data_IF_085462374042
#
_entry.id   IF_085462374042
#
_cell.length_a   1.000
_cell.length_b   1.000
_cell.length_c   1.000
_cell.angle_alpha   90.00
_cell.angle_beta   90.00
_cell.angle_gamma   90.00
#
_symmetry.space_group_name_H-M   'P 1'
#
loop_
_entity.id
_entity.type
_entity.pdbx_description
1 polymer ?
#
# COMPACT_ATOMS: atom_id res chain seq x y z
N UNK A 1 37.22 -45.59 -20.83
CA UNK A 1 36.32 -45.91 -22.07
C UNK A 1 35.43 -44.18 -21.53
N UNK A 2 35.23 -43.18 -22.44
CA UNK A 2 34.97 -41.86 -22.55
C UNK A 2 33.58 -42.33 -22.51
N UNK A 3 32.79 -41.66 -21.59
CA UNK A 3 31.08 -41.64 -21.42
C UNK A 3 30.60 -39.94 -22.31
N UNK A 4 30.53 -40.36 -23.61
CA UNK A 4 29.34 -39.29 -24.18
C UNK A 4 28.36 -38.15 -23.44
N UNK A 5 28.70 -37.40 -23.09
CA UNK A 5 27.60 -36.46 -22.98
C UNK A 5 27.36 -35.83 -23.59
N UNK A 6 25.85 -36.30 -24.13
CA UNK A 6 25.31 -35.44 -25.51
C UNK A 6 25.08 -34.37 -24.47
N UNK A 7 25.60 -32.96 -25.59
CA UNK A 7 25.26 -31.77 -25.03
C UNK A 7 23.74 -31.24 -25.56
N UNK A 8 22.78 -31.26 -24.47
CA UNK A 8 21.57 -30.92 -24.80
C UNK A 8 21.81 -29.33 -25.17
N UNK A 9 21.41 -28.88 -26.19
CA UNK A 9 21.73 -27.34 -26.90
C UNK A 9 19.97 -27.25 -26.95
N UNK A 10 19.15 -26.94 -25.46
CA UNK A 10 17.91 -26.39 -25.44
C UNK A 10 17.97 -25.03 -25.78
N UNK A 11 17.31 -24.89 -27.33
CA UNK A 11 17.42 -23.21 -27.69
C UNK A 11 16.33 -22.70 -26.45
N UNK A 12 16.53 -21.79 -25.46
CA UNK A 12 15.45 -21.82 -24.29
C UNK A 12 15.25 -20.33 -25.94
N UNK A 13 13.86 -21.26 -26.61
CA UNK A 13 12.79 -19.62 -26.93
C UNK A 13 12.84 -19.00 -25.79
N UNK A 14 13.43 -18.02 -25.58
CA UNK A 14 13.66 -16.38 -25.24
C UNK A 14 11.80 -16.39 -25.78
N UNK A 15 10.67 -16.87 -25.33
CA UNK A 15 9.51 -15.85 -25.39
C UNK A 15 9.81 -14.64 -25.33
N UNK A 16 10.08 -13.68 -26.01
CA UNK A 16 9.91 -12.45 -26.11
C UNK A 16 8.89 -12.19 -25.47
N UNK A 17 9.16 -12.14 -23.71
CA UNK A 17 8.06 -11.06 -22.66
C UNK A 17 7.64 -10.41 -23.73
N UNK A 18 6.11 -10.32 -24.19
CA UNK A 18 5.39 -9.18 -24.66
C UNK A 18 5.82 -8.31 -23.26
N UNK A 19 6.64 -7.47 -23.08
CA UNK A 19 6.93 -5.95 -22.95
C UNK A 19 5.55 -5.74 -23.77
N UNK A 20 4.50 -5.36 -23.10
CA UNK A 20 3.33 -4.52 -23.42
C UNK A 20 3.48 -3.29 -24.06
N UNK A 21 4.21 -3.84 -25.56
CA UNK A 21 3.69 -1.93 -25.85
C UNK A 21 2.86 -1.52 -25.38
N UNK A 22 2.60 -0.52 -23.65
CA UNK A 22 1.63 0.23 -23.84
C UNK A 22 1.82 0.61 -24.47
N UNK A 23 0.39 0.46 -24.78
CA UNK A 23 -0.71 1.47 -25.80
C UNK A 23 -0.10 2.78 -26.69
N UNK A 24 0.44 2.92 -27.84
CA UNK A 24 1.73 3.85 -28.08
C UNK A 24 0.95 5.18 -28.10
N UNK A 25 -0.46 5.26 -28.09
CA UNK A 25 -1.14 6.75 -27.54
C UNK A 25 -0.89 7.02 -26.09
N UNK A 26 -0.45 6.19 -25.15
CA UNK A 26 -0.96 6.17 -23.66
C UNK A 26 -0.02 7.36 -23.25
N UNK A 27 0.36 8.51 -22.77
CA UNK A 27 1.17 9.26 -22.27
C UNK A 27 1.75 8.31 -21.19
N UNK A 28 3.14 8.56 -21.05
CA UNK A 28 3.92 7.57 -19.75
C UNK A 28 3.11 8.42 -18.63
N UNK A 29 3.26 9.12 -18.44
CA UNK A 29 2.95 10.49 -17.02
C UNK A 29 1.71 9.71 -16.76
N UNK A 30 0.57 8.95 -17.42
CA UNK A 30 -0.46 8.35 -16.33
C UNK A 30 -0.17 7.50 -15.81
N UNK A 31 1.39 6.35 -15.69
CA UNK A 31 1.54 5.66 -14.94
C UNK A 31 1.61 6.37 -13.39
N UNK A 32 2.36 7.31 -13.27
CA UNK A 32 2.53 8.57 -11.93
C UNK A 32 1.48 9.28 -11.93
N UNK A 33 0.15 9.58 -12.33
CA UNK A 33 -1.18 9.63 -11.92
C UNK A 33 -2.15 8.95 -11.71
N UNK A 34 -2.08 7.84 -11.94
CA UNK A 34 -3.02 6.86 -11.74
C UNK A 34 -2.47 6.22 -9.98
N UNK A 35 -0.51 5.74 -10.12
CA UNK A 35 -0.57 5.67 -9.27
C UNK A 35 -0.56 6.25 -7.78
N UNK A 36 -0.53 8.33 -8.31
CA UNK A 36 -1.04 9.04 -7.47
C UNK A 36 -2.19 8.66 -6.76
N UNK A 37 -3.47 8.96 -7.91
CA UNK A 37 -4.95 8.48 -7.47
C UNK A 37 -4.86 7.44 -6.39
N UNK A 38 -4.38 6.11 -6.94
CA UNK A 38 -4.40 4.74 -6.21
C UNK A 38 -3.67 5.35 -4.49
N UNK A 39 -2.67 5.65 -4.18
CA UNK A 39 -2.28 5.48 -3.06
C UNK A 39 -2.93 6.85 -2.09
N UNK A 40 -3.19 8.02 -2.68
CA UNK A 40 -4.80 8.75 -2.37
C UNK A 40 -5.41 8.04 -1.65
N UNK A 41 -6.28 7.42 -2.31
CA UNK A 41 -7.46 6.68 -1.90
C UNK A 41 -7.26 5.53 -1.00
N UNK A 42 -5.85 4.72 -0.99
CA UNK A 42 -5.60 4.34 0.04
C UNK A 42 -5.32 4.50 1.53
N UNK A 43 -4.70 5.80 1.10
CA UNK A 43 -4.59 6.66 2.62
C UNK A 43 -6.00 7.34 2.67
N UNK A 44 -7.02 7.53 2.08
CA UNK A 44 -8.19 7.58 2.45
C UNK A 44 -9.00 6.98 3.95
N UNK A 45 -9.06 5.49 3.06
CA UNK A 45 -9.27 3.74 3.37
C UNK A 45 -8.34 3.78 4.71
N UNK A 46 -7.43 4.17 4.94
CA UNK A 46 -6.76 4.07 5.94
C UNK A 46 -6.90 4.93 7.21
N UNK A 47 -7.43 6.22 6.58
CA UNK A 47 -7.82 7.51 7.68
C UNK A 47 -8.78 7.07 8.19
N UNK A 48 -9.99 6.33 7.43
CA UNK A 48 -11.12 5.81 7.65
C UNK A 48 -11.21 4.37 8.65
N UNK A 49 -10.21 3.83 8.74
CA UNK A 49 -10.33 2.42 9.44
C UNK A 49 -9.78 2.83 10.55
N UNK A 50 -8.78 3.80 10.62
CA UNK A 50 -8.12 4.23 12.11
C UNK A 50 -8.84 5.38 12.61
N UNK A 51 -9.79 5.98 12.30
CA UNK A 51 -10.95 6.93 12.95
C UNK A 51 -11.83 5.73 13.82
N UNK A 52 -12.34 4.72 12.75
CA UNK A 52 -13.15 3.24 13.16
C UNK A 52 -12.79 2.70 14.80
N UNK A 53 -11.40 2.30 14.17
CA UNK A 53 -10.83 1.90 15.20
C UNK A 53 -10.58 2.93 16.52
N UNK A 54 -10.33 4.09 16.86
CA UNK A 54 -9.86 4.80 17.90
C UNK A 54 -11.53 4.93 18.59
N UNK A 55 -12.48 5.11 17.64
CA UNK A 55 -13.65 5.11 18.41
C UNK A 55 -13.79 3.45 18.96
N UNK A 56 -13.78 2.55 18.60
CA UNK A 56 -13.73 1.72 19.05
C UNK A 56 -12.84 1.18 20.40
N UNK A 57 -12.09 1.66 20.07
CA UNK A 57 -10.92 1.76 21.86
C UNK A 57 -11.00 2.65 22.88
N UNK A 58 -11.73 3.89 21.89
CA UNK A 58 -12.41 4.65 23.36
C UNK A 58 -13.81 4.63 23.58
N UNK A 59 -14.50 3.65 23.34
CA UNK A 59 -15.61 3.11 23.80
C UNK A 59 -15.11 1.83 24.91
N UNK A 60 -14.26 0.85 24.15
CA UNK A 60 -13.88 0.06 25.39
C UNK A 60 -13.16 -0.03 26.42
N UNK A 61 -12.17 1.34 26.32
CA UNK A 61 -11.23 2.08 27.61
C UNK A 61 -12.12 2.27 28.51
N UNK A 62 -13.18 3.03 28.46
CA UNK A 62 -14.32 3.66 29.44
C UNK A 62 -15.55 2.63 29.20
N UNK A 63 -15.51 1.22 29.27
CA UNK A 63 -16.21 0.53 29.74
C UNK A 63 -16.02 0.05 30.92
N UNK A 64 -16.80 0.64 32.07
CA UNK A 64 -16.03 0.49 33.40
C UNK A 64 -17.00 -1.20 33.96
N UNK A 65 -17.66 -2.07 32.83
CA UNK A 65 -18.32 -3.41 33.51
C UNK A 65 -17.45 -4.57 33.10
N UNK A 66 -16.53 -3.82 32.50
CA UNK A 66 -15.36 -4.96 32.10
C UNK A 66 -13.47 -5.03 32.68
N UNK A 67 -13.13 -5.64 32.65
CA UNK A 67 -11.87 -5.52 33.50
C UNK A 67 -11.04 -4.62 32.02
N UNK A 68 -10.04 -3.86 32.28
CA UNK A 68 -9.38 -3.57 31.40
C UNK A 68 -8.61 -4.16 30.07
N UNK A 69 -9.65 -3.82 29.09
CA UNK A 69 -8.96 -4.90 28.28
C UNK A 69 -8.00 -4.14 26.94
N UNK A 70 -7.49 -2.82 26.87
CA UNK A 70 -7.26 -1.96 26.06
C UNK A 70 -6.82 -0.76 27.52
N UNK A 71 -5.90 -0.09 26.94
CA UNK A 71 -5.17 1.27 28.02
C UNK A 71 -5.18 2.85 27.46
N UNK A 72 -4.83 3.71 27.80
CA UNK A 72 -5.20 4.73 27.56
C UNK A 72 -4.27 4.88 26.71
N UNK A 73 -2.26 4.34 26.95
CA UNK A 73 -1.75 4.76 25.95
C UNK A 73 -2.14 4.39 24.24
N UNK A 74 -2.52 3.04 24.48
CA UNK A 74 -3.14 2.70 23.34
C UNK A 74 -4.25 3.32 22.25
N UNK A 75 -5.25 4.07 23.01
CA UNK A 75 -5.93 5.03 22.63
C UNK A 75 -5.76 6.48 22.31
N UNK A 76 -4.61 6.80 22.73
CA UNK A 76 -3.72 8.02 22.52
C UNK A 76 -3.17 7.93 21.26
N UNK A 77 -2.36 6.29 21.24
CA UNK A 77 -1.53 6.62 19.99
C UNK A 77 -2.36 5.91 18.76
N UNK A 78 -3.44 5.50 18.58
CA UNK A 78 -4.24 5.29 17.90
C UNK A 78 -5.19 6.89 17.38
N UNK A 79 -5.27 7.62 18.10
CA UNK A 79 -5.86 8.85 17.83
C UNK A 79 -4.23 9.84 17.24
N UNK A 80 -3.42 9.26 17.94
CA UNK A 80 -1.65 10.03 17.08
C UNK A 80 -1.58 9.88 15.44
N UNK A 81 -1.62 8.30 15.27
CA UNK A 81 -1.51 7.70 14.29
C UNK A 81 -2.80 8.84 12.94
N UNK A 82 -4.25 8.84 13.46
CA UNK A 82 -4.67 9.21 12.66
C UNK A 82 -4.00 10.74 12.30
N UNK A 83 -3.81 11.67 13.34
CA UNK A 83 -3.07 12.18 12.64
C UNK A 83 -1.98 12.69 12.26
N UNK A 84 -1.08 11.53 12.12
CA UNK A 84 0.04 11.16 10.78
C UNK A 84 -0.56 10.94 9.73
N UNK A 85 -1.60 10.42 9.52
CA UNK A 85 -2.33 10.08 8.71
C UNK A 85 -2.93 10.84 7.49
N UNK A 86 -3.39 12.11 8.24
CA UNK A 86 -4.05 13.08 7.38
C UNK A 86 -2.86 13.76 7.45
N UNK A 87 -2.10 14.34 7.86
CA UNK A 87 -0.54 14.78 7.62
C UNK A 87 0.00 14.53 5.96
N UNK A 88 0.16 13.19 6.37
CA UNK A 88 0.59 12.27 4.83
C UNK A 88 -0.31 12.36 3.72
N UNK A 89 -2.05 12.56 3.73
CA UNK A 89 -2.30 12.51 2.36
C UNK A 89 -2.99 13.81 2.38
N UNK A 90 -2.09 15.13 2.75
CA UNK A 90 -1.68 16.30 2.22
C UNK A 90 -0.53 16.63 1.53
N UNK A 91 0.87 15.78 1.84
CA UNK A 91 1.88 15.73 1.01
C UNK A 91 1.27 15.25 -0.01
N UNK A 92 1.03 13.83 0.09
CA UNK A 92 0.55 13.00 -0.97
C UNK A 92 -0.02 13.67 -2.25
N UNK A 93 -1.37 14.53 -1.51
CA UNK A 93 -2.46 15.11 -2.68
C UNK A 93 -1.53 16.34 -3.42
N UNK A 94 -0.42 16.52 -2.80
CA UNK A 94 0.35 17.71 -3.21
C UNK A 94 1.69 17.50 -4.04
N UNK A 95 1.63 16.08 -4.42
CA UNK A 95 2.97 15.31 -5.11
C UNK A 95 2.94 15.69 -7.04
N UNK A 96 4.05 16.08 -7.43
CA UNK A 96 4.23 15.97 -9.01
C UNK A 96 5.66 15.66 -9.52
N UNK A 97 5.32 15.24 -10.83
CA UNK A 97 6.54 15.28 -11.34
C UNK A 97 7.51 16.39 -11.69
N UNK A 98 9.02 16.68 -11.45
CA UNK A 98 9.60 18.31 -12.12
C UNK A 98 9.66 17.59 -13.47
#
# INVERSE_FOLDING_TARGET
MSLLFSRCNSIVTVKKDKRHMAEVNASPLKHFVTAKKKINGIFEQLGAYIQESATFLEDTYRNAELDPVTTEEQVLDVKGYLSKVRGISEVLARRHMK
#
